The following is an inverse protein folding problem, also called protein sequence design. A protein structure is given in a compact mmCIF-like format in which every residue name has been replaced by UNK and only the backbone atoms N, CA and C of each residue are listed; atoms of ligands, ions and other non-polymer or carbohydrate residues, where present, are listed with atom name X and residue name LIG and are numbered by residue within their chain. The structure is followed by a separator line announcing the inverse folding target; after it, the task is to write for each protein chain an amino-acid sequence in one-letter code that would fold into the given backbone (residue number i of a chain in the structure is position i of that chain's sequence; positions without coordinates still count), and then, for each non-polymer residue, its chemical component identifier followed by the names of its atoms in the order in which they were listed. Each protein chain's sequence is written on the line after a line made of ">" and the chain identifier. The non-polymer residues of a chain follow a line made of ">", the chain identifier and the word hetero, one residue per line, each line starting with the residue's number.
data_IF_994013665264
#
_entry.id   IF_994013665264
#
_cell.length_a   1.000
_cell.length_b   1.000
_cell.length_c   1.000
_cell.angle_alpha   90.00
_cell.angle_beta   90.00
_cell.angle_gamma   90.00
#
_symmetry.space_group_name_H-M   'P 1'
#
loop_
_entity.id
_entity.type
_entity.pdbx_description
1 polymer ?
#
# COMPACT_ATOMS: atom_id res chain seq x y z
N UNK A 1 -0.73 -54.13 35.10
CA UNK A 1 0.17 -54.36 34.30
C UNK A 1 1.10 -53.25 34.20
N UNK A 2 1.11 -51.91 35.03
CA UNK A 2 2.68 -52.54 34.68
C UNK A 2 3.28 -51.11 33.58
N UNK A 3 3.71 -50.06 33.59
CA UNK A 3 5.09 -50.02 34.71
C UNK A 3 5.81 -48.17 34.00
N UNK A 4 5.33 -47.05 34.48
CA UNK A 4 6.14 -46.95 35.00
C UNK A 4 7.30 -45.68 33.92
N UNK A 5 7.47 -44.53 34.42
CA UNK A 5 8.53 -43.22 34.44
C UNK A 5 9.47 -42.85 33.49
N UNK A 6 10.09 -41.82 33.67
CA UNK A 6 11.26 -41.28 33.82
C UNK A 6 11.63 -39.63 33.11
N UNK A 7 11.73 -38.68 33.13
CA UNK A 7 11.97 -37.87 34.63
C UNK A 7 13.89 -38.00 34.27
N UNK A 8 14.20 -36.65 33.11
CA UNK A 8 15.72 -35.78 33.81
C UNK A 8 15.71 -34.57 33.50
N UNK A 9 15.78 -33.88 34.54
CA UNK A 9 16.05 -32.33 34.69
C UNK A 9 17.91 -32.63 34.51
N UNK A 10 18.48 -31.34 33.69
CA UNK A 10 19.68 -31.09 33.98
C UNK A 10 19.85 -29.80 33.86
N UNK A 11 20.54 -29.70 35.29
CA UNK A 11 21.12 -28.14 35.60
C UNK A 11 22.54 -28.26 35.54
N UNK A 12 23.28 -27.00 35.08
CA UNK A 12 24.47 -27.51 35.35
C UNK A 12 24.79 -25.32 35.79
N UNK A 13 25.29 -25.30 36.76
CA UNK A 13 25.83 -23.86 37.07
C UNK A 13 27.23 -23.91 36.59
N UNK A 14 27.59 -22.50 36.00
CA UNK A 14 29.29 -22.11 36.54
C UNK A 14 28.92 -20.82 36.76
N UNK A 15 29.78 -20.82 37.80
CA UNK A 15 30.03 -19.45 38.23
C UNK A 15 31.38 -18.86 37.72
N UNK A 16 31.47 -17.87 37.29
CA UNK A 16 32.92 -17.07 37.09
C UNK A 16 32.20 -15.70 37.13
N UNK A 17 33.17 -15.15 38.26
CA UNK A 17 33.48 -13.82 38.73
C UNK A 17 34.76 -13.26 37.54
N UNK A 18 34.52 -11.82 37.59
CA UNK A 18 35.26 -10.29 37.18
C UNK A 18 36.64 -10.69 37.58
N UNK A 19 37.32 -9.49 36.70
CA UNK A 19 36.86 -7.93 36.29
C UNK A 19 38.04 -7.78 34.94
N UNK A 20 37.69 -6.87 34.09
CA UNK A 20 38.62 -6.29 33.51
C UNK A 20 37.95 -4.53 32.95
N UNK A 21 37.78 -3.51 33.73
CA UNK A 21 37.14 -1.90 33.61
C UNK A 21 38.80 -1.54 33.15
N UNK A 22 38.52 -1.11 31.65
CA UNK A 22 39.53 -0.15 30.94
C UNK A 22 39.10 1.14 31.14
N UNK A 23 39.48 1.98 31.99
CA UNK A 23 39.36 3.31 32.03
C UNK A 23 40.36 4.15 30.96
N UNK A 24 39.43 4.30 30.20
CA UNK A 24 40.12 5.13 28.73
C UNK A 24 39.84 6.67 29.10
N UNK A 25 40.70 6.96 29.44
CA UNK A 25 40.97 8.80 29.56
C UNK A 25 41.56 9.31 28.36
N UNK A 26 40.46 9.99 27.84
CA UNK A 26 40.40 10.72 26.48
C UNK A 26 41.17 11.94 27.06
N UNK A 27 42.46 12.25 26.65
CA UNK A 27 42.98 13.54 26.62
C UNK A 27 42.58 14.45 25.73
N UNK A 28 41.81 15.48 25.94
CA UNK A 28 41.65 16.52 24.93
C UNK A 28 42.78 17.35 25.24
N UNK A 29 43.74 17.63 23.79
CA UNK A 29 44.17 18.18 23.59
C UNK A 29 43.27 19.12 23.52
N UNK A 30 43.72 20.73 24.41
CA UNK A 30 42.97 22.17 23.44
C UNK A 30 44.48 22.36 22.94
N UNK A 31 44.16 22.81 20.92
CA UNK A 31 45.32 23.31 20.28
C UNK A 31 44.50 24.83 20.26
N UNK A 32 44.25 25.51 21.23
CA UNK A 32 44.18 27.40 21.17
C UNK A 32 45.04 27.46 19.85
N UNK A 33 44.67 27.52 18.44
CA UNK A 33 45.36 28.31 17.18
C UNK A 33 44.47 29.91 17.45
N UNK A 34 45.02 30.69 18.01
CA UNK A 34 44.69 31.94 17.65
C UNK A 34 44.22 32.56 16.33
N UNK A 35 43.87 32.17 15.77
CA UNK A 35 43.76 32.96 14.12
C UNK A 35 43.25 34.22 14.29
N UNK A 36 44.37 34.94 13.66
CA UNK A 36 44.39 36.63 13.68
C UNK A 36 42.97 37.30 12.95
N UNK A 37 42.05 37.96 13.98
CA UNK A 37 40.73 38.76 13.82
C UNK A 37 40.97 39.67 12.08
N UNK A 38 41.90 39.85 11.61
CA UNK A 38 41.93 40.53 10.47
C UNK A 38 41.44 40.04 9.31
N UNK A 39 40.96 38.59 8.92
CA UNK A 39 40.91 38.57 7.23
C UNK A 39 39.66 37.90 7.19
N UNK A 40 39.06 38.42 8.10
CA UNK A 40 36.84 38.21 7.94
C UNK A 40 36.52 39.32 7.68
N UNK A 41 37.18 40.27 6.13
CA UNK A 41 36.18 40.57 5.26
C UNK A 41 36.79 41.37 4.16
N UNK A 42 36.11 40.31 3.32
CA UNK A 42 35.39 40.44 1.57
C UNK A 42 35.49 39.40 1.19
N UNK A 43 34.57 38.69 1.69
CA UNK A 43 33.22 37.54 1.08
C UNK A 43 32.63 38.39 0.61
N UNK A 44 32.31 38.85 -1.09
CA UNK A 44 30.98 39.15 -1.34
C UNK A 44 29.85 38.28 -0.99
N UNK A 45 28.65 38.78 -0.75
CA UNK A 45 27.48 37.91 -0.13
C UNK A 45 27.15 37.14 -1.28
N UNK A 46 27.11 36.11 -0.96
CA UNK A 46 26.99 34.94 -1.96
C UNK A 46 25.25 34.88 -2.88
N UNK A 47 25.72 34.95 -4.07
CA UNK A 47 24.61 35.66 -4.88
C UNK A 47 23.04 35.27 -4.44
N UNK A 48 22.39 35.44 -4.18
CA UNK A 48 20.61 34.86 -4.18
C UNK A 48 20.55 33.37 -4.68
N UNK A 49 20.75 32.79 -4.26
CA UNK A 49 20.16 30.89 -5.17
C UNK A 49 18.95 31.60 -5.86
N UNK A 50 18.88 30.94 -6.98
CA UNK A 50 17.90 31.21 -7.99
C UNK A 50 16.45 30.64 -7.23
N UNK A 51 15.50 31.46 -7.29
CA UNK A 51 14.09 30.37 -7.00
C UNK A 51 13.63 29.24 -7.40
N UNK A 52 13.79 28.38 -6.56
CA UNK A 52 13.34 26.76 -6.85
C UNK A 52 12.59 26.81 -8.00
N UNK A 53 13.46 25.76 -9.41
CA UNK A 53 12.60 25.82 -10.51
C UNK A 53 11.41 24.77 -9.59
N UNK A 54 10.18 24.98 -9.97
CA UNK A 54 9.32 24.23 -9.67
C UNK A 54 9.13 22.96 -10.35
N UNK A 55 8.69 21.34 -9.55
CA UNK A 55 9.32 20.46 -10.11
C UNK A 55 8.09 19.94 -11.69
N UNK A 56 8.72 19.03 -12.46
CA UNK A 56 8.44 18.39 -13.37
C UNK A 56 6.94 17.62 -12.81
N UNK A 57 6.15 17.22 -13.02
CA UNK A 57 4.84 16.27 -13.38
C UNK A 57 5.85 14.84 -12.84
N UNK A 58 6.39 14.63 -13.46
CA UNK A 58 6.98 13.28 -13.28
C UNK A 58 8.39 13.28 -12.54
N UNK A 59 8.81 14.65 -12.05
CA UNK A 59 9.48 14.45 -10.41
C UNK A 59 8.49 14.34 -9.67
N UNK A 60 7.68 15.08 -9.43
CA UNK A 60 6.35 14.88 -8.03
C UNK A 60 5.75 13.12 -8.18
N UNK A 61 5.75 12.37 -9.24
CA UNK A 61 5.29 11.08 -9.20
C UNK A 61 6.50 10.34 -8.44
N UNK A 62 7.42 10.40 -9.10
CA UNK A 62 8.65 9.66 -8.74
C UNK A 62 9.20 9.97 -7.25
N UNK A 63 8.97 11.43 -6.70
CA UNK A 63 9.35 11.67 -5.33
C UNK A 63 8.14 10.76 -4.49
N UNK A 64 6.92 10.95 -4.47
CA UNK A 64 5.97 10.29 -4.16
C UNK A 64 5.64 9.01 -3.91
N UNK A 65 6.07 8.18 -5.41
CA UNK A 65 6.60 7.01 -4.97
C UNK A 65 7.68 6.46 -4.38
N UNK A 66 9.19 7.50 -4.28
CA UNK A 66 9.77 6.89 -3.55
C UNK A 66 9.61 7.06 -2.38
N UNK A 67 8.89 7.56 -1.48
CA UNK A 67 8.18 8.27 -0.11
C UNK A 67 7.91 6.34 0.33
N UNK A 68 6.73 6.28 -0.42
CA UNK A 68 6.38 4.71 -0.20
C UNK A 68 6.86 3.76 -0.53
N UNK A 69 7.79 3.75 -1.24
CA UNK A 69 9.21 2.78 -1.55
C UNK A 69 10.12 2.11 -0.34
N UNK A 70 10.40 4.03 0.07
CA UNK A 70 12.03 3.54 0.59
C UNK A 70 11.56 4.16 2.21
N UNK A 71 11.54 3.50 3.07
CA UNK A 71 11.16 3.92 4.52
C UNK A 71 11.44 2.39 5.14
N UNK A 72 10.21 2.78 6.60
CA UNK A 72 10.42 1.25 7.52
C UNK A 72 9.31 1.63 8.55
N UNK A 73 9.11 0.81 9.13
CA UNK A 73 7.60 0.57 9.99
C UNK A 73 8.25 1.19 11.19
N UNK A 74 7.76 2.15 12.20
CA UNK A 74 8.01 2.53 13.48
C UNK A 74 6.76 2.20 13.94
N UNK A 75 7.12 1.58 15.73
CA UNK A 75 5.57 1.70 16.78
C UNK A 75 5.67 2.73 16.80
N UNK A 76 4.24 3.46 17.32
CA UNK A 76 3.94 4.78 18.00
C UNK A 76 2.90 4.34 19.24
N UNK A 77 3.02 5.60 19.91
CA UNK A 77 2.50 5.32 21.34
C UNK A 77 0.72 5.17 21.23
N UNK A 78 0.42 5.79 20.19
CA UNK A 78 -1.01 5.57 19.95
C UNK A 78 -1.82 5.44 18.67
N UNK A 79 -3.23 5.31 18.03
CA UNK A 79 -3.33 5.31 17.09
C UNK A 79 -3.72 6.55 16.23
N UNK A 80 -3.85 7.99 16.89
CA UNK A 80 -3.93 9.53 16.88
C UNK A 80 -3.32 9.76 16.15
N UNK A 81 -1.53 9.04 16.49
CA UNK A 81 -0.81 9.87 16.07
C UNK A 81 -0.52 9.65 14.53
N UNK A 82 -1.12 8.13 13.91
CA UNK A 82 -1.35 7.79 12.84
C UNK A 82 -2.64 8.55 12.42
N UNK A 83 -3.53 8.47 12.74
CA UNK A 83 -4.51 9.56 12.28
C UNK A 83 -4.54 10.84 11.87
N UNK A 84 -3.90 11.44 12.98
CA UNK A 84 -3.49 12.57 12.84
C UNK A 84 -2.64 12.94 11.07
N UNK A 85 -1.33 12.75 11.14
CA UNK A 85 -0.46 12.19 10.44
C UNK A 85 -1.26 12.20 8.74
N UNK A 86 -1.94 10.86 9.09
CA UNK A 86 -2.40 10.18 7.60
C UNK A 86 -3.69 11.24 7.47
N UNK A 87 -4.16 11.91 8.61
CA UNK A 87 -5.42 13.08 7.95
C UNK A 87 -6.64 12.09 7.98
N UNK A 88 -6.95 10.80 8.25
CA UNK A 88 -7.62 10.12 8.15
C UNK A 88 -8.83 10.35 9.28
N UNK A 89 -10.39 9.99 9.34
CA UNK A 89 -11.15 10.75 10.46
C UNK A 89 -11.06 9.89 11.71
N UNK A 90 -10.86 10.01 12.76
CA UNK A 90 -10.44 9.84 14.11
C UNK A 90 -11.34 8.85 14.14
N UNK A 91 -13.21 8.38 13.73
CA UNK A 91 -14.04 7.87 14.04
C UNK A 91 -14.31 6.66 13.16
N UNK A 92 -13.89 6.68 11.48
CA UNK A 92 -14.35 6.19 10.50
C UNK A 92 -14.16 4.55 10.68
N UNK A 93 -13.70 3.94 11.50
CA UNK A 93 -13.67 2.49 11.64
C UNK A 93 -15.04 2.02 12.37
N UNK A 94 -15.89 3.19 13.02
CA UNK A 94 -17.26 2.60 13.16
C UNK A 94 -18.40 2.22 12.23
N UNK A 95 -17.15 2.97 11.13
CA UNK A 95 -18.75 2.85 9.64
C UNK A 95 -18.01 1.68 8.49
N UNK A 96 -17.01 1.08 9.25
CA UNK A 96 -16.59 -0.19 8.57
C UNK A 96 -17.12 -1.24 9.01
N UNK A 97 -17.47 -2.65 8.08
CA UNK A 97 -18.32 -3.70 8.22
C UNK A 97 -18.08 -4.52 9.18
N UNK A 98 -17.96 -5.30 10.68
CA UNK A 98 -17.61 -5.94 11.62
C UNK A 98 -15.94 -6.51 10.84
N UNK A 99 -16.74 -7.30 10.08
CA UNK A 99 -15.53 -8.17 9.51
C UNK A 99 -13.84 -7.62 9.03
N UNK A 100 -14.32 -5.95 8.33
CA UNK A 100 -13.23 -5.42 8.47
C UNK A 100 -12.54 -4.68 9.70
N UNK A 101 -13.31 -4.55 10.70
CA UNK A 101 -12.72 -3.79 12.09
C UNK A 101 -11.89 -4.53 12.52
N UNK A 102 -10.84 -3.81 13.08
CA UNK A 102 -9.69 -4.29 14.07
C UNK A 102 -10.64 -4.98 15.25
N UNK A 103 -10.47 -6.54 16.04
CA UNK A 103 -10.49 -6.74 17.08
C UNK A 103 -9.46 -6.29 17.96
N UNK A 104 -9.97 -4.88 18.79
CA UNK A 104 -9.49 -4.01 20.02
C UNK A 104 -9.28 -5.20 21.09
N UNK A 105 -9.74 -6.64 20.95
CA UNK A 105 -9.70 -7.18 22.46
C UNK A 105 -7.97 -8.36 22.20
N UNK A 106 -8.04 -8.37 20.88
CA UNK A 106 -6.50 -8.79 20.48
C UNK A 106 -5.28 -8.21 20.94
N UNK A 107 -4.87 -7.69 22.03
CA UNK A 107 -3.47 -7.23 22.26
C UNK A 107 -1.76 -7.44 21.90
N UNK A 108 -2.40 -8.86 21.04
CA UNK A 108 -1.32 -9.48 20.25
C UNK A 108 -1.26 -8.49 18.74
N UNK A 109 -1.86 -8.52 17.89
CA UNK A 109 -1.67 -7.53 16.67
C UNK A 109 -2.11 -6.12 17.14
N UNK A 110 -1.51 -5.27 17.37
CA UNK A 110 -2.16 -3.52 17.24
C UNK A 110 -1.17 -2.81 15.93
N UNK A 111 -1.98 -3.14 14.59
CA UNK A 111 -1.38 -2.92 13.22
C UNK A 111 -1.76 -1.59 13.26
N UNK A 112 -2.73 -0.64 13.96
CA UNK A 112 -2.82 0.72 14.03
C UNK A 112 -1.88 1.32 14.84
N UNK A 113 -0.87 0.82 15.34
CA UNK A 113 0.07 1.50 16.32
C UNK A 113 1.33 1.21 15.28
N UNK A 114 1.63 1.00 14.04
CA UNK A 114 2.70 1.30 13.59
C UNK A 114 2.76 2.49 11.86
N UNK A 115 3.69 2.76 11.96
CA UNK A 115 3.60 4.04 11.06
C UNK A 115 4.82 3.90 10.27
N UNK A 116 4.47 3.86 8.88
CA UNK A 116 5.36 4.29 7.77
C UNK A 116 6.50 5.71 7.96
N UNK A 117 7.74 5.84 8.06
CA UNK A 117 8.54 6.71 7.74
C UNK A 117 9.42 6.82 7.24
N UNK A 118 9.54 7.64 6.20
CA UNK A 118 10.23 7.60 4.85
C UNK A 118 11.55 7.74 4.81
N UNK A 119 12.58 7.24 4.40
CA UNK A 119 13.65 7.23 4.24
C UNK A 119 14.24 9.09 4.21
N UNK A 120 15.52 9.50 4.63
CA UNK A 120 15.84 10.87 4.55
C UNK A 120 15.59 11.92 3.55
N UNK A 121 16.07 11.19 2.29
CA UNK A 121 15.72 11.74 0.97
C UNK A 121 14.41 11.95 0.78
N UNK A 122 13.78 10.93 0.74
CA UNK A 122 12.16 11.27 0.86
C UNK A 122 11.25 12.24 1.86
N UNK A 123 11.57 12.66 3.13
CA UNK A 123 11.55 13.70 3.47
C UNK A 123 11.40 15.01 3.41
N UNK A 124 11.92 15.57 2.67
CA UNK A 124 12.23 17.00 1.58
C UNK A 124 10.82 17.48 1.47
N UNK A 125 9.96 16.53 0.71
CA UNK A 125 8.88 16.95 0.04
C UNK A 125 7.60 16.44 0.96
N UNK A 126 6.86 17.65 2.18
CA UNK A 126 5.69 17.16 2.74
C UNK A 126 4.24 15.97 2.02
N UNK A 127 4.14 15.33 2.56
CA UNK A 127 2.76 14.82 2.11
C UNK A 127 1.85 15.81 2.18
N UNK A 128 0.90 15.77 1.86
CA UNK A 128 -0.82 16.23 1.37
C UNK A 128 -1.70 15.34 2.70
N UNK A 129 -1.63 15.36 3.65
CA UNK A 129 -2.43 14.98 4.80
C UNK A 129 -3.98 14.85 4.05
N UNK A 130 -4.05 13.29 4.21
CA UNK A 130 -5.77 13.07 4.00
C UNK A 130 -6.73 13.65 3.93
N UNK A 131 -7.13 14.58 3.34
CA UNK A 131 -8.91 14.80 4.03
C UNK A 131 -9.85 14.55 2.63
N UNK A 132 -11.31 15.01 2.79
CA UNK A 132 -12.14 14.75 1.61
C UNK A 132 -11.67 16.10 0.60
N UNK A 133 -11.60 17.43 1.17
CA UNK A 133 -11.48 18.47 0.28
C UNK A 133 -10.20 17.97 -0.40
N UNK A 134 -8.57 17.71 0.44
CA UNK A 134 -7.39 17.61 -0.45
C UNK A 134 -7.77 16.23 -1.85
N UNK A 135 -8.32 15.57 -0.91
CA UNK A 135 -9.05 14.22 -2.01
C UNK A 135 -9.60 15.21 -3.65
N UNK A 136 -10.44 15.81 -2.95
CA UNK A 136 -11.49 16.29 -4.18
C UNK A 136 -10.96 17.39 -4.64
N UNK A 137 -9.99 18.13 -3.91
CA UNK A 137 -9.00 18.83 -4.94
C UNK A 137 -8.24 18.09 -5.98
N UNK A 138 -7.70 16.81 -5.11
CA UNK A 138 -6.61 16.31 -6.50
C UNK A 138 -7.06 15.39 -7.25
N UNK A 139 -8.46 14.97 -7.26
CA UNK A 139 -9.19 14.43 -8.55
C UNK A 139 -9.49 15.35 -9.50
N UNK A 140 -10.22 16.85 -9.17
CA UNK A 140 -10.43 17.74 -9.76
C UNK A 140 -11.85 17.50 -10.63
N UNK A 141 -13.00 17.22 -10.09
CA UNK A 141 -14.08 16.56 -11.04
C UNK A 141 -13.92 15.19 -11.60
N UNK A 142 -12.84 14.76 -11.77
CA UNK A 142 -12.39 13.73 -12.51
C UNK A 142 -13.09 12.35 -11.62
N UNK A 143 -13.65 11.31 -12.36
CA UNK A 143 -14.15 10.07 -11.68
C UNK A 143 -13.19 8.86 -11.88
N UNK A 144 -13.12 7.86 -11.42
CA UNK A 144 -12.55 6.95 -11.25
C UNK A 144 -13.04 5.92 -11.01
N UNK A 145 -12.75 4.59 -12.31
CA UNK A 145 -13.06 3.08 -12.14
C UNK A 145 -11.51 2.33 -11.27
N UNK A 146 -11.84 1.76 -10.22
CA UNK A 146 -11.04 0.36 -10.06
C UNK A 146 -12.14 -1.21 -10.71
N UNK A 147 -10.55 -1.90 -11.62
CA UNK A 147 -10.82 -2.90 -12.11
C UNK A 147 -10.16 -3.73 -11.40
N UNK A 148 -10.34 -5.25 -11.18
CA UNK A 148 -9.54 -5.63 -10.20
C UNK A 148 -10.11 -6.81 -9.04
N UNK A 149 -9.04 -6.84 -8.16
CA UNK A 149 -9.32 -8.58 -7.31
C UNK A 149 -10.07 -7.73 -5.97
N UNK A 150 -9.82 -9.08 -5.06
CA UNK A 150 -11.07 -8.54 -4.07
C UNK A 150 -10.00 -7.67 -2.72
N UNK A 151 -8.53 -7.40 -3.01
CA UNK A 151 -7.86 -6.61 -2.23
C UNK A 151 -8.23 -4.65 -2.59
N UNK A 152 -8.76 -5.03 -4.04
CA UNK A 152 -8.87 -3.31 -4.48
C UNK A 152 -10.32 -3.37 -3.99
N UNK A 153 -11.28 -4.26 -4.00
CA UNK A 153 -12.15 -4.18 -2.87
C UNK A 153 -12.73 -3.50 -2.17
N UNK A 154 -11.19 -4.56 -0.98
CA UNK A 154 -11.17 -4.22 0.64
C UNK A 154 -10.57 -3.05 0.30
N UNK A 155 -9.62 -2.30 -0.27
CA UNK A 155 -9.17 -0.79 -0.31
C UNK A 155 -10.59 0.09 -0.81
N UNK A 156 -11.65 -0.03 -1.54
CA UNK A 156 -12.37 0.92 -2.31
C UNK A 156 -13.27 0.92 -1.07
N UNK A 157 -13.50 -0.05 0.31
CA UNK A 157 -14.56 -0.32 1.05
C UNK A 157 -13.91 1.00 2.22
N UNK A 158 -12.33 1.11 2.41
CA UNK A 158 -12.01 1.91 3.20
C UNK A 158 -11.86 3.26 2.76
N UNK A 159 -11.43 3.32 1.36
CA UNK A 159 -11.99 4.80 0.45
C UNK A 159 -13.57 5.76 0.33
N UNK A 160 -14.45 4.45 0.64
CA UNK A 160 -15.45 4.59 0.57
C UNK A 160 -15.97 5.59 2.13
N UNK A 161 -15.58 4.66 2.91
CA UNK A 161 -15.77 4.82 4.39
C UNK A 161 -15.45 6.71 4.71
N UNK A 162 -14.02 6.47 4.40
CA UNK A 162 -12.94 7.90 4.47
C UNK A 162 -13.45 9.29 3.93
N UNK A 163 -14.04 8.97 2.68
CA UNK A 163 -14.69 10.00 2.23
C UNK A 163 -16.12 10.30 2.30
N UNK A 164 -16.44 9.74 3.75
CA UNK A 164 -17.87 9.60 4.18
C UNK A 164 -19.28 9.32 3.83
N UNK A 165 -19.09 8.31 3.11
CA UNK A 165 -19.61 7.31 3.04
C UNK A 165 -19.81 6.40 4.46
N UNK A 166 -21.28 6.33 4.79
CA UNK A 166 -22.23 6.20 5.28
C UNK A 166 -22.99 4.62 5.30
N UNK A 167 -23.43 4.83 4.03
CA UNK A 167 -24.40 3.44 3.97
C UNK A 167 -23.57 2.11 3.75
N UNK A 168 -24.14 0.79 4.36
CA UNK A 168 -23.81 -0.90 3.90
C UNK A 168 -23.87 -0.84 2.69
N UNK A 169 -23.12 -0.29 2.12
CA UNK A 169 -23.30 -0.55 -0.09
C UNK A 169 -21.90 -2.06 0.24
N UNK A 170 -21.20 -1.71 0.88
CA UNK A 170 -20.07 -2.77 0.85
C UNK A 170 -20.14 -4.02 1.74
N UNK A 171 -21.26 -4.15 3.10
CA UNK A 171 -21.64 -4.97 3.63
C UNK A 171 -21.36 -6.34 3.00
N UNK A 172 -22.31 -6.66 1.92
CA UNK A 172 -22.63 -7.49 1.05
C UNK A 172 -22.11 -7.29 -0.51
N UNK A 173 -21.11 -7.05 -0.38
CA UNK A 173 -20.77 -7.48 -2.32
C UNK A 173 -20.56 -9.08 -2.30
N UNK A 174 -21.60 -9.82 -1.99
CA UNK A 174 -21.52 -10.73 -3.60
C UNK A 174 -20.93 -9.67 -4.25
N UNK A 175 -19.79 -10.67 -5.10
CA UNK A 175 -19.10 -10.50 -6.19
C UNK A 175 -20.23 -9.74 -7.06
N UNK A 176 -21.32 -10.72 -7.05
CA UNK A 176 -22.72 -10.45 -7.96
C UNK A 176 -23.25 -8.89 -8.07
N UNK A 177 -22.98 -8.06 -7.74
CA UNK A 177 -24.24 -6.80 -7.54
C UNK A 177 -22.63 -5.45 -7.91
N UNK A 178 -22.89 -5.28 -9.09
CA UNK A 178 -22.32 -4.04 -9.60
C UNK A 178 -22.85 -2.81 -8.41
N UNK A 179 -21.95 -1.56 -8.53
CA UNK A 179 -22.55 -0.61 -7.59
C UNK A 179 -23.74 -0.35 -8.11
N UNK A 180 -24.98 -0.66 -8.47
CA UNK A 180 -26.08 -0.10 -9.45
C UNK A 180 -25.69 0.11 -10.57
N UNK A 181 -26.47 1.28 -12.10
CA UNK A 181 -25.35 1.73 -12.67
C UNK A 181 -24.80 2.85 -12.11
N UNK A 182 -24.63 3.37 -11.26
CA UNK A 182 -24.19 4.48 -10.14
C UNK A 182 -23.42 4.68 -9.46
N UNK A 183 -22.40 4.71 -9.73
CA UNK A 183 -21.64 5.10 -9.28
C UNK A 183 -21.44 6.00 -8.01
N UNK A 184 -20.53 5.81 -6.94
CA UNK A 184 -20.24 6.39 -5.48
C UNK A 184 -20.41 8.05 -6.37
N UNK A 185 -21.19 8.87 -5.87
CA UNK A 185 -20.66 10.24 -6.10
C UNK A 185 -19.98 11.06 -4.66
N UNK A 186 -18.88 11.69 -5.65
CA UNK A 186 -17.86 11.51 -4.76
C UNK A 186 -17.50 13.45 -4.71
N UNK A 187 -17.17 14.02 -3.32
CA UNK A 187 -16.87 15.92 -3.31
C UNK A 187 -18.36 16.40 -3.42
N UNK A 188 -19.14 15.58 -2.88
CA UNK A 188 -20.59 16.54 -2.51
C UNK A 188 -21.49 16.71 -3.49
N UNK A 189 -22.81 17.28 -3.72
CA UNK A 189 -23.67 17.49 -4.01
C UNK A 189 -23.72 18.31 -5.62
N UNK A 190 -22.52 18.79 -5.71
CA UNK A 190 -22.07 19.73 -6.82
C UNK A 190 -21.30 19.55 -7.68
N UNK A 191 -20.39 17.95 -7.46
CA UNK A 191 -19.22 17.59 -8.29
C UNK A 191 -20.21 16.61 -9.27
N UNK A 192 -19.77 15.67 -10.13
CA UNK A 192 -19.85 14.92 -11.31
C UNK A 192 -18.96 13.58 -11.01
N UNK A 193 -18.02 13.88 -10.17
CA UNK A 193 -17.03 13.04 -9.59
C UNK A 193 -17.54 12.23 -9.50
N UNK A 194 -17.25 10.57 -9.66
CA UNK A 194 -17.91 9.30 -9.18
C UNK A 194 -16.58 8.25 -9.32
N UNK A 195 -16.82 7.40 -7.99
CA UNK A 195 -16.27 6.18 -7.97
C UNK A 195 -16.68 5.15 -8.29
N UNK A 196 -16.13 3.87 -9.22
CA UNK A 196 -16.94 2.50 -8.92
C UNK A 196 -15.89 1.45 -9.31
N UNK A 197 -16.29 0.82 -8.61
CA UNK A 197 -15.81 -0.79 -8.58
C UNK A 197 -16.46 -1.67 -9.53
N UNK A 198 -14.94 -2.72 -9.82
CA UNK A 198 -16.02 -3.75 -10.62
C UNK A 198 -14.85 -5.03 -10.22
N UNK A 199 -15.26 -6.50 -10.09
CA UNK A 199 -14.47 -7.43 -10.40
C UNK A 199 -13.66 -8.03 -11.66
N UNK A 200 -12.53 -7.70 -11.82
CA UNK A 200 -12.14 -8.39 -12.97
C UNK A 200 -10.45 -9.10 -12.29
N UNK A 201 -10.57 -9.95 -11.44
CA UNK A 201 -9.60 -10.72 -11.25
C UNK A 201 -8.33 -10.49 -12.45
N UNK A 202 -8.63 -11.25 -13.34
CA UNK A 202 -7.86 -11.45 -14.42
C UNK A 202 -7.64 -10.50 -15.61
N UNK A 203 -8.58 -9.16 -15.22
CA UNK A 203 -8.34 -7.96 -16.69
C UNK A 203 -8.63 -8.88 -17.77
N UNK A 204 -9.65 -9.44 -17.87
CA UNK A 204 -10.24 -9.96 -19.42
C UNK A 204 -10.74 -8.86 -20.17
N UNK A 205 -10.91 -8.52 -21.41
CA UNK A 205 -11.43 -7.45 -21.83
C UNK A 205 -12.73 -8.26 -22.50
N UNK A 206 -13.77 -9.18 -21.92
CA UNK A 206 -14.68 -9.84 -22.99
C UNK A 206 -15.76 -9.04 -22.03
N UNK A 207 -17.08 -8.87 -23.18
CA UNK A 207 -18.23 -8.49 -23.11
C UNK A 207 -19.21 -9.34 -22.60
N UNK A 208 -19.09 -10.60 -22.24
CA UNK A 208 -20.21 -11.92 -21.46
C UNK A 208 -19.77 -11.68 -20.47
N UNK A 209 -20.58 -11.91 -19.51
CA UNK A 209 -20.81 -12.10 -18.00
C UNK A 209 -20.31 -13.65 -17.78
N UNK A 210 -19.86 -14.44 -18.95
CA UNK A 210 -19.35 -15.80 -18.45
C UNK A 210 -18.33 -16.42 -19.37
N UNK A 211 -17.09 -15.52 -19.34
CA UNK A 211 -15.73 -15.67 -20.30
C UNK A 211 -15.25 -17.88 -19.47
N UNK A 212 -15.15 -18.06 -19.94
CA UNK A 212 -14.47 -19.47 -20.12
C UNK A 212 -13.72 -19.67 -19.13
N UNK A 213 -13.10 -18.85 -19.20
CA UNK A 213 -11.67 -18.64 -18.47
C UNK A 213 -11.69 -18.19 -17.27
N UNK A 214 -13.14 -17.79 -16.54
CA UNK A 214 -13.48 -17.52 -15.47
C UNK A 214 -14.09 -18.55 -14.31
N UNK A 215 -13.22 -19.16 -13.15
CA UNK A 215 -13.91 -20.15 -12.12
C UNK A 215 -15.27 -20.10 -11.66
N UNK A 216 -15.45 -18.64 -11.75
CA UNK A 216 -16.12 -17.89 -11.48
C UNK A 216 -16.69 -16.36 -11.94
N UNK A 217 -17.99 -16.35 -12.56
CA UNK A 217 -18.86 -15.30 -13.34
C UNK A 217 -18.74 -14.46 -13.44
N UNK A 218 -18.63 -14.20 -11.69
CA UNK A 218 -18.31 -12.97 -10.81
C UNK A 218 -17.57 -12.66 -10.62
N UNK A 219 -16.35 -13.13 -10.83
CA UNK A 219 -14.66 -12.69 -10.67
C UNK A 219 -14.42 -12.11 -12.15
N UNK A 220 -15.10 -11.87 -13.26
CA UNK A 220 -15.01 -11.47 -14.66
C UNK A 220 -15.49 -10.76 -14.74
N UNK A 221 -15.78 -9.37 -14.39
CA UNK A 221 -17.31 -8.64 -14.57
C UNK A 221 -16.73 -7.66 -15.89
N UNK A 222 -17.50 -7.11 -16.80
CA UNK A 222 -17.39 -6.81 -18.15
C UNK A 222 -17.47 -5.87 -17.59
N UNK A 223 -16.29 -4.90 -18.21
CA UNK A 223 -15.83 -2.80 -17.79
C UNK A 223 -15.25 -2.17 -18.64
N UNK A 224 -14.56 -2.74 -19.70
CA UNK A 224 -14.95 -1.74 -21.11
C UNK A 224 -15.76 -0.56 -21.11
N UNK A 225 -17.13 -1.39 -21.49
CA UNK A 225 -17.77 -0.55 -21.64
C UNK A 225 -18.38 0.77 -20.74
N UNK A 226 -17.44 0.43 -19.06
CA UNK A 226 -17.79 1.89 -18.81
C UNK A 226 -16.55 2.88 -18.64
N UNK A 227 -15.37 2.38 -19.69
CA UNK A 227 -14.49 3.07 -19.70
C UNK A 227 -14.73 4.82 -20.54
N UNK A 228 -15.59 4.67 -21.21
CA UNK A 228 -16.50 5.98 -21.50
C UNK A 228 -16.39 7.15 -20.31
N UNK A 229 -16.96 6.97 -19.23
CA UNK A 229 -17.50 7.66 -17.95
C UNK A 229 -16.89 7.88 -16.95
N UNK A 230 -15.63 7.41 -17.05
CA UNK A 230 -14.00 7.65 -16.20
C UNK A 230 -13.00 8.60 -16.73
N UNK A 231 -12.01 8.80 -16.03
CA UNK A 231 -11.37 9.66 -16.71
C UNK A 231 -10.16 9.17 -16.00
N UNK A 232 -9.78 8.43 -15.22
CA UNK A 232 -9.38 7.72 -14.28
C UNK A 232 -9.32 5.56 -14.07
N UNK A 233 -8.73 5.26 -14.30
CA UNK A 233 -8.57 4.15 -14.57
C UNK A 233 -7.63 3.43 -13.32
N UNK A 234 -7.97 2.25 -12.47
CA UNK A 234 -7.10 1.98 -11.63
C UNK A 234 -7.15 0.28 -11.36
N UNK A 235 -6.48 -0.50 -12.16
CA UNK A 235 -6.02 -2.13 -12.24
C UNK A 235 -5.31 -2.25 -11.53
N UNK A 236 -5.79 -3.25 -11.46
CA UNK A 236 -4.52 -5.08 -10.42
C UNK A 236 -5.48 -5.81 -11.15
N UNK A 237 -4.33 -6.99 -10.57
CA UNK A 237 -4.49 -8.78 -10.98
C UNK A 237 -3.70 -9.31 -10.59
N UNK A 238 -3.69 -10.23 -9.59
CA UNK A 238 -2.72 -10.88 -8.43
C UNK A 238 -3.79 -12.17 -8.01
N UNK A 239 -4.40 -12.11 -6.91
CA UNK A 239 -4.57 -13.84 -6.31
C UNK A 239 -5.15 -14.70 -6.90
N UNK A 240 -5.81 -14.64 -7.75
CA UNK A 240 -6.13 -15.39 -8.53
C UNK A 240 -5.76 -16.00 -9.73
N UNK A 241 -5.36 -17.31 -9.99
CA UNK A 241 -4.28 -18.08 -10.83
C UNK A 241 -4.08 -17.68 -12.35
N UNK A 242 -2.92 -17.55 -12.90
CA UNK A 242 -2.83 -17.35 -13.79
C UNK A 242 -1.04 -18.57 -14.08
N UNK A 243 -1.08 -18.80 -14.89
CA UNK A 243 0.23 -18.99 -15.41
C UNK A 243 0.92 -17.86 -15.60
N UNK A 244 2.41 -17.41 -15.75
CA UNK A 244 2.65 -16.30 -15.72
C UNK A 244 3.16 -15.66 -17.06
N UNK A 245 2.97 -16.80 -18.39
CA UNK A 245 3.09 -16.49 -19.86
C UNK A 245 1.41 -15.72 -20.49
N UNK A 246 0.30 -16.97 -19.45
CA UNK A 246 -0.83 -16.05 -19.56
C UNK A 246 -1.18 -14.85 -19.09
N UNK A 247 -0.20 -14.59 -17.74
CA UNK A 247 -0.30 -13.56 -17.10
C UNK A 247 0.01 -12.20 -17.68
N UNK A 248 1.57 -12.44 -18.28
CA UNK A 248 2.10 -11.31 -19.75
C UNK A 248 1.41 -11.02 -20.63
N UNK A 249 0.95 -12.29 -21.29
CA UNK A 249 -0.01 -12.08 -22.45
C UNK A 249 -1.17 -11.25 -22.41
N UNK A 250 -2.61 -11.24 -21.04
CA UNK A 250 -2.88 -10.89 -20.60
C UNK A 250 -2.70 -9.13 -20.00
N UNK A 251 -1.56 -8.96 -19.38
CA UNK A 251 -1.50 -7.22 -19.25
C UNK A 251 -0.80 -6.90 -20.47
N UNK A 252 -0.54 -7.81 -21.36
CA UNK A 252 0.14 -6.68 -22.77
C UNK A 252 -0.98 -6.96 -23.42
N UNK A 253 -2.01 -7.85 -23.72
CA UNK A 253 -3.31 -7.03 -24.61
C UNK A 253 -3.98 -6.28 -23.94
N UNK A 254 -4.13 -5.96 -22.70
CA UNK A 254 -5.12 -4.79 -21.93
C UNK A 254 -4.41 -3.59 -22.13
N UNK A 255 -2.88 -3.66 -22.27
CA UNK A 255 -2.12 -2.78 -22.17
C UNK A 255 -2.34 -1.87 -23.55
N UNK A 256 -2.06 -2.39 -24.68
CA UNK A 256 -2.27 -2.44 -26.11
C UNK A 256 -3.64 -1.74 -26.39
N UNK A 257 -4.59 -2.79 -26.04
CA UNK A 257 -6.41 -2.16 -25.84
C UNK A 257 -6.37 -0.60 -25.04
N UNK A 258 -5.89 -0.34 -23.97
CA UNK A 258 -5.84 0.85 -23.45
C UNK A 258 -5.16 1.99 -23.89
N UNK A 259 -3.96 1.69 -24.60
CA UNK A 259 -3.09 2.18 -25.49
C UNK A 259 -3.92 3.47 -26.75
N UNK A 260 -4.99 2.22 -27.33
CA UNK A 260 -5.52 2.38 -28.43
C UNK A 260 -6.69 2.92 -28.06
N UNK A 261 -7.58 2.82 -27.03
CA UNK A 261 -9.32 3.06 -26.44
C UNK A 261 -9.34 4.16 -25.97
N UNK A 262 -8.17 4.08 -25.12
CA UNK A 262 -8.82 5.13 -23.73
C UNK A 262 -7.42 6.36 -23.60
N UNK A 263 -8.41 7.45 -23.66
CA UNK A 263 -7.83 8.71 -22.99
C UNK A 263 -7.35 9.03 -22.20
N UNK A 264 -7.80 8.32 -21.08
CA UNK A 264 -7.34 8.96 -19.65
C UNK A 264 -6.61 8.37 -19.04
N UNK A 265 -6.29 8.74 -17.49
CA UNK A 265 -5.03 8.63 -16.69
C UNK A 265 -5.39 6.76 -16.50
N UNK A 266 -4.28 6.09 -16.87
CA UNK A 266 -4.12 4.77 -16.33
C UNK A 266 -3.15 4.62 -15.10
N UNK A 267 -3.86 3.69 -14.06
CA UNK A 267 -2.97 3.96 -12.84
C UNK A 267 -2.88 2.02 -12.60
N UNK A 268 -1.98 1.26 -12.49
CA UNK A 268 -1.64 0.31 -12.37
C UNK A 268 -1.09 0.30 -11.03
N UNK A 269 -1.73 -0.62 -9.75
CA UNK A 269 -1.66 -1.00 -8.43
C UNK A 269 -0.95 -2.21 -8.45
N UNK A 270 -0.14 -2.79 -7.94
CA UNK A 270 1.06 -4.03 -7.63
C UNK A 270 0.34 -4.36 -6.84
N UNK A 271 0.70 -5.88 -7.20
CA UNK A 271 -0.42 -7.19 -5.96
C UNK A 271 0.62 -6.71 -4.83
N UNK A 272 0.04 -7.60 -3.87
CA UNK A 272 0.32 -7.67 -2.30
C UNK A 272 0.80 -9.04 -2.21
N UNK A 273 1.84 -10.13 -1.97
CA UNK A 273 1.75 -11.46 -1.04
C UNK A 273 0.87 -11.25 -0.29
N UNK A 274 0.21 -12.25 0.52
CA UNK A 274 -0.17 -12.85 1.57
C UNK A 274 0.85 -13.46 2.75
N UNK A 275 0.75 -13.34 3.66
CA UNK A 275 1.60 -13.97 4.96
C UNK A 275 1.02 -15.02 5.75
N UNK A 276 1.97 -16.31 5.20
CA UNK A 276 1.80 -17.49 6.18
C UNK A 276 1.98 -17.47 7.74
N UNK A 277 0.94 -18.22 8.03
CA UNK A 277 0.65 -17.97 9.68
C UNK A 277 0.61 -16.62 9.98
N UNK A 278 -0.26 -15.77 9.19
CA UNK A 278 -0.53 -14.43 9.90
C UNK A 278 -0.99 -13.94 11.04
N UNK A 279 -2.05 -14.96 11.72
CA UNK A 279 -2.34 -15.33 13.22
C UNK A 279 -1.46 -14.60 13.96
N UNK A 280 -0.10 -15.41 13.82
CA UNK A 280 1.18 -15.69 14.95
C UNK A 280 1.85 -13.67 14.61
N UNK A 281 1.64 -13.12 14.04
CA UNK A 281 2.77 -11.78 13.62
C UNK A 281 1.88 -10.94 14.94
N UNK A 282 2.84 -10.42 15.30
CA UNK A 282 2.87 -9.25 16.43
C UNK A 282 2.94 -7.47 15.90
N UNK A 283 3.29 -7.75 14.78
CA UNK A 283 4.08 -6.53 14.02
C UNK A 283 4.80 -6.86 12.93
N UNK A 284 5.29 -5.49 12.08
CA UNK A 284 5.94 -5.34 10.86
C UNK A 284 7.41 -6.64 10.66
N UNK A 285 7.27 -7.34 9.99
CA UNK A 285 8.79 -8.11 9.62
C UNK A 285 9.81 -7.45 8.85
N UNK A 286 10.54 -7.60 8.81
CA UNK A 286 11.90 -7.05 8.04
C UNK A 286 11.81 -7.86 6.41
N UNK A 287 12.51 -7.04 5.81
CA UNK A 287 12.75 -7.14 4.27
C UNK A 287 13.59 -8.64 4.13
N UNK A 288 14.43 -9.31 4.85
CA UNK A 288 15.35 -10.65 5.47
C UNK A 288 14.24 -11.49 5.93
N UNK A 289 13.12 -11.05 6.70
CA UNK A 289 12.58 -12.01 7.28
C UNK A 289 11.10 -12.19 5.98
N UNK A 290 10.75 -11.60 5.56
CA UNK A 290 9.91 -11.55 4.27
C UNK A 290 10.42 -12.39 3.04
N UNK A 291 12.01 -11.87 2.44
CA UNK A 291 12.67 -12.67 1.57
C UNK A 291 12.64 -14.01 2.10
N UNK A 292 12.98 -14.49 3.72
CA UNK A 292 12.90 -16.03 3.92
C UNK A 292 11.94 -16.80 3.87
N UNK A 293 10.93 -15.93 3.67
CA UNK A 293 9.39 -16.57 4.59
C UNK A 293 8.90 -18.07 3.53
N UNK A 294 8.82 -19.08 4.09
CA UNK A 294 8.28 -20.58 3.48
C UNK A 294 6.98 -20.16 3.10
N UNK A 295 6.68 -20.33 1.86
CA UNK A 295 5.21 -20.19 1.44
C UNK A 295 4.37 -21.75 1.05
N UNK A 296 5.32 -23.05 1.77
CA UNK A 296 4.89 -24.41 1.78
C UNK A 296 3.70 -24.30 2.04
N UNK A 297 2.38 -25.17 1.29
CA UNK A 297 1.61 -25.62 1.74
C UNK A 297 0.55 -24.38 1.50
N UNK A 298 0.89 -23.14 1.48
CA UNK A 298 0.22 -21.85 0.96
C UNK A 298 0.02 -21.59 -0.87
N UNK A 299 1.30 -22.07 -1.63
CA UNK A 299 1.56 -22.06 -2.65
C UNK A 299 -0.30 -22.12 -3.72
N UNK A 300 -0.48 -24.13 -3.31
CA UNK A 300 -1.27 -24.13 -4.34
C UNK A 300 -2.57 -23.56 -4.81
N UNK A 301 -2.74 -22.57 -3.69
CA UNK A 301 -4.23 -21.79 -3.43
C UNK A 301 -3.90 -20.36 -4.58
N UNK A 302 -2.71 -19.59 -4.04
CA UNK A 302 -2.89 -18.54 -4.47
C UNK A 302 -1.55 -17.81 -4.79
N UNK A 303 -0.32 -18.87 -5.09
CA UNK A 303 1.18 -18.26 -5.76
C UNK A 303 1.84 -17.18 -5.14
N UNK A 304 1.57 -17.05 -3.63
CA UNK A 304 1.93 -15.64 -3.22
C UNK A 304 3.45 -15.53 -3.62
N UNK A 305 3.99 -16.27 -3.74
CA UNK A 305 5.26 -16.26 -3.70
C UNK A 305 5.59 -15.48 -5.15
N UNK A 306 4.96 -15.93 -5.97
CA UNK A 306 5.42 -15.49 -7.78
C UNK A 306 4.86 -13.68 -7.56
N UNK A 307 3.99 -13.50 -6.82
CA UNK A 307 3.59 -11.90 -6.63
C UNK A 307 4.69 -11.10 -7.60
N UNK A 308 5.54 -10.95 -7.19
CA UNK A 308 7.69 -10.33 -7.26
C UNK A 308 7.27 -10.49 -8.59
N UNK A 309 7.37 -11.74 -9.13
CA UNK A 309 7.45 -11.89 -10.37
C UNK A 309 6.54 -11.47 -11.31
N UNK A 310 5.23 -11.56 -10.77
CA UNK A 310 4.30 -10.96 -11.84
C UNK A 310 3.91 -9.65 -11.67
N UNK A 311 4.17 -8.31 -10.31
CA UNK A 311 4.55 -7.49 -10.51
C UNK A 311 5.79 -7.13 -11.74
N UNK A 312 6.57 -7.59 -11.62
CA UNK A 312 8.04 -7.79 -12.42
C UNK A 312 7.79 -7.66 -13.71
N UNK A 313 6.91 -8.63 -14.49
CA UNK A 313 6.04 -8.71 -15.48
C UNK A 313 5.15 -7.66 -15.91
N UNK A 314 4.56 -7.00 -15.44
CA UNK A 314 3.07 -6.11 -15.60
C UNK A 314 4.11 -5.15 -15.69
N UNK A 315 5.20 -4.78 -14.69
CA UNK A 315 5.53 -3.45 -14.77
C UNK A 315 6.66 -2.88 -16.53
N UNK A 316 7.14 -4.53 -16.45
CA UNK A 316 7.92 -4.12 -17.74
C UNK A 316 6.70 -4.38 -19.19
N UNK A 317 5.49 -4.85 -18.64
CA UNK A 317 4.71 -5.05 -20.36
C UNK A 317 4.30 -3.22 -20.14
N UNK A 318 3.53 -2.73 -19.16
CA UNK A 318 3.14 -1.25 -18.99
C UNK A 318 4.27 -0.56 -19.65
N UNK A 319 5.51 -0.71 -19.18
CA UNK A 319 6.30 0.40 -19.41
C UNK A 319 6.59 0.02 -21.18
N UNK A 320 6.14 -1.11 -22.39
CA UNK A 320 6.92 -1.31 -23.29
C UNK A 320 5.15 -0.60 -24.34
N UNK A 321 4.47 -1.26 -23.47
CA UNK A 321 2.68 -1.06 -24.52
C UNK A 321 2.08 0.28 -23.86
N UNK A 322 2.31 0.95 -22.61
CA UNK A 322 1.52 1.77 -22.23
C UNK A 322 2.21 2.70 -21.44
N UNK A 323 3.34 3.29 -21.79
CA UNK A 323 4.54 4.09 -21.00
C UNK A 323 4.38 5.00 -20.28
N UNK A 324 2.94 5.76 -20.53
CA UNK A 324 2.05 6.57 -19.22
C UNK A 324 1.35 6.11 -18.75
N UNK A 325 1.54 5.17 -18.44
CA UNK A 325 0.98 4.68 -17.01
C UNK A 325 1.32 5.11 -16.07
N UNK A 326 0.69 5.03 -15.00
CA UNK A 326 1.15 5.35 -13.62
C UNK A 326 1.09 4.16 -12.53
N UNK A 327 2.34 3.44 -11.87
CA UNK A 327 3.02 3.14 -11.05
C UNK A 327 2.35 3.27 -10.01
N UNK A 328 1.21 2.35 -9.24
CA UNK A 328 1.18 3.10 -7.85
C UNK A 328 1.39 1.81 -6.78
N UNK A 329 2.79 1.19 -6.74
CA UNK A 329 3.18 0.43 -5.76
C UNK A 329 3.17 0.41 -4.67
N UNK A 330 2.16 -0.36 -4.16
CA UNK A 330 2.08 -0.73 -2.39
C UNK A 330 2.56 -1.93 -2.09
N UNK A 331 3.09 -2.79 -2.77
CA UNK A 331 3.84 -3.92 -2.31
C UNK A 331 4.90 -3.96 -0.68
N UNK A 332 5.70 -2.54 -1.87
CA UNK A 332 6.94 -2.50 -0.24
C UNK A 332 6.62 -2.10 1.17
N UNK A 333 5.54 -1.62 1.11
CA UNK A 333 5.09 -0.60 2.85
C UNK A 333 3.83 -2.13 3.40
N UNK A 334 3.06 -2.91 1.91
CA UNK A 334 2.22 -3.60 2.44
C UNK A 334 2.81 -5.35 2.81
N UNK A 335 3.54 -6.02 1.97
CA UNK A 335 4.72 -7.19 2.29
C UNK A 335 4.97 -6.98 3.85
N UNK A 336 5.39 -6.36 4.80
CA UNK A 336 6.14 -6.09 5.56
C UNK A 336 5.02 -6.04 6.27
N UNK A 337 4.07 -6.31 6.97
CA UNK A 337 2.43 -5.96 7.71
C UNK A 337 1.67 -7.25 7.87
N UNK A 338 2.23 -8.88 7.74
CA UNK A 338 1.47 -9.78 8.41
C UNK A 338 0.97 -9.56 9.06
N UNK A 339 0.97 -8.85 10.51
CA UNK A 339 -0.06 -7.98 11.46
C UNK A 339 -1.49 -7.62 11.12
N UNK A 340 -1.25 -6.77 9.81
CA UNK A 340 -2.43 -6.26 9.17
C UNK A 340 -3.73 -6.99 8.90
N UNK A 341 -3.31 -8.17 8.93
CA UNK A 341 -4.74 -9.39 8.20
C UNK A 341 -5.79 -8.87 9.21
N UNK A 342 -6.77 -9.76 8.11
CA UNK A 342 -8.29 -9.45 8.54
C UNK A 342 -8.79 -10.85 9.57
N UNK A 343 -8.13 -11.89 9.60
CA UNK A 343 -8.31 -13.31 10.45
C UNK A 343 -6.71 -13.92 10.65
N UNK A 344 -6.97 -14.66 11.58
CA UNK A 344 -5.80 -15.41 12.07
C UNK A 344 -5.76 -16.78 10.46
N UNK A 345 -6.51 -16.66 10.02
CA UNK A 345 -6.05 -17.47 8.89
C UNK A 345 -7.28 -16.77 7.74
N UNK A 346 -7.06 -15.65 7.44
CA UNK A 346 -7.17 -14.98 6.33
C UNK A 346 -6.43 -13.87 5.58
N UNK A 347 -5.04 -14.44 5.62
CA UNK A 347 -4.04 -13.66 5.37
C UNK A 347 -3.64 -13.12 4.05
N UNK A 348 -4.69 -12.54 3.86
CA UNK A 348 -5.00 -11.98 1.81
C UNK A 348 -5.36 -10.45 1.98
N UNK A 349 -6.34 -10.34 2.86
CA UNK A 349 -7.14 -9.41 3.34
C UNK A 349 -6.94 -8.54 5.00
N UNK A 350 -6.73 -7.15 4.73
CA UNK A 350 -6.19 -6.34 5.70
C UNK A 350 -7.47 -5.70 6.73
N UNK A 351 -7.13 -5.83 7.54
CA UNK A 351 -7.76 -4.77 8.94
C UNK A 351 -7.96 -3.57 8.66
N UNK A 352 -8.64 -2.46 9.03
CA UNK A 352 -9.14 -1.34 8.82
C UNK A 352 -8.99 -0.91 10.76
N UNK A 353 -8.60 -0.03 11.37
CA UNK A 353 -6.84 0.69 10.91
C UNK A 353 -6.18 0.06 10.55
N UNK A 354 -4.67 -0.06 9.81
CA UNK A 354 -3.75 -0.46 9.99
C UNK A 354 -3.09 -0.07 8.21
N UNK A 355 -2.29 -1.01 7.62
CA UNK A 355 -1.28 -0.82 6.56
C UNK A 355 -2.34 0.01 5.09
N UNK A 356 -3.63 -0.41 5.11
CA UNK A 356 -4.42 -0.13 4.22
C UNK A 356 -4.88 1.69 4.29
N UNK A 357 -4.63 2.40 5.33
CA UNK A 357 -4.48 3.88 5.64
C UNK A 357 -3.76 4.26 4.30
N UNK A 358 -2.15 4.02 4.65
CA UNK A 358 -1.41 4.47 3.73
C UNK A 358 -1.58 3.97 2.32
N UNK A 359 -2.32 3.17 2.21
CA UNK A 359 -2.87 3.17 0.48
C UNK A 359 -3.91 4.64 0.39
N UNK A 360 -4.79 5.27 0.86
CA UNK A 360 -5.62 6.27 1.00
C UNK A 360 -4.25 7.10 0.85
N UNK A 361 -3.49 7.61 1.30
CA UNK A 361 -2.94 8.93 1.71
C UNK A 361 -1.66 8.72 0.61
N UNK A 362 -1.19 7.38 0.02
CA UNK A 362 -0.22 7.29 -0.94
C UNK A 362 -0.82 7.59 -2.15
N UNK A 363 -2.44 6.99 -2.46
CA UNK A 363 -3.45 7.57 -3.71
C UNK A 363 -3.65 8.66 -3.73
N UNK A 364 -3.84 9.80 -2.97
CA UNK A 364 -4.41 10.98 -2.76
C UNK A 364 -2.99 12.06 -3.03
N UNK A 365 -1.76 11.62 -2.95
CA UNK A 365 -0.56 12.13 -3.31
C UNK A 365 -0.42 12.12 -4.59
N UNK A 366 -0.17 10.70 -5.00
CA UNK A 366 -0.33 10.04 -6.05
C UNK A 366 -1.01 11.48 -7.24
N UNK A 367 -2.63 11.19 -7.30
CA UNK A 367 -3.44 12.24 -7.59
C UNK A 367 -3.19 13.65 -7.49
N UNK A 368 -2.49 13.99 -6.48
CA UNK A 368 -2.06 15.38 -6.41
C UNK A 368 -0.87 15.45 -7.48
N UNK A 369 0.13 14.96 -7.39
CA UNK A 369 1.49 15.17 -8.38
C UNK A 369 0.88 14.72 -9.61
N UNK A 370 -0.17 14.59 -10.05
CA UNK A 370 -0.67 14.94 -11.39
C UNK A 370 -1.18 15.89 -11.78
N UNK A 371 -1.34 16.95 -10.88
CA UNK A 371 -2.00 18.54 -11.01
C UNK A 371 -0.37 19.36 -11.47
#
# INVERSE_FOLDING_TARGET
>A
MVDTLANRRCRYFLVGTFPFLILVVNVVIFATSIVPHWLLYTAAPPKPEGKPTALSQSDKIRITQQRFRDGEWRRIVSQEITLNRTGLPQDYEQFLHPNFKIDRSNQRSQPWLWEWIPKAIASQFPLVPFSADNWCQAIHNRSILFVGDSINQNFLTLLWVVLGGRDPIMQDFPWNRTMGDHGISLCGSQSQSKLYGIANVHLTLTDTLYPNECEVAIRCQPWKYLLPNYDILILNSGPHFEDSAKYENRIRTVSKYLNQSYNGTVIFRTSVAGHPNCGDATGPISEEVFAATNYSGVYDMYKWDQFASLNAIALSVLQEELPQSIIWDVNPITRLRPDGHKFDNDCLHYRMPGVMDYWVLYLQNLLHSLQ
#
